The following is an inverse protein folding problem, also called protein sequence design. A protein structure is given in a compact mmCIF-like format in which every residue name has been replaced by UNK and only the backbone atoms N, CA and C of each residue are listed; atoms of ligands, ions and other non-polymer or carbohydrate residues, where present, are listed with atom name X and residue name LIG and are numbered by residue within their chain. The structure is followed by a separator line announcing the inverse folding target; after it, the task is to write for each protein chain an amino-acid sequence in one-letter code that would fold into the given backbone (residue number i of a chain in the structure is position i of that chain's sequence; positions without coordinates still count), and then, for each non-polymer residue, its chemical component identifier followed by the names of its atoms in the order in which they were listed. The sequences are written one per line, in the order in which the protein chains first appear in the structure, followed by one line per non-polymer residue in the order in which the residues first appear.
data_IF_730403389717
#
_entry.id   IF_730403389717
#
_cell.length_a   1.000
_cell.length_b   1.000
_cell.length_c   1.000
_cell.angle_alpha   90.00
_cell.angle_beta   90.00
_cell.angle_gamma   90.00
#
_symmetry.space_group_name_H-M   'P 1'
#
loop_
_entity.id
_entity.type
_entity.pdbx_description
1 polymer ?
#
# COMPACT_ATOMS: atom_id res chain seq x y z
N UNK A 1 42.43 -67.41 8.92
CA UNK A 1 41.47 -66.77 8.91
C UNK A 1 40.17 -66.69 9.68
N UNK A 2 40.60 -65.02 10.31
CA UNK A 2 39.50 -64.85 11.52
C UNK A 2 39.22 -64.01 10.75
N UNK A 3 37.32 -64.37 10.67
CA UNK A 3 36.70 -63.09 10.90
C UNK A 3 36.08 -61.98 11.86
N UNK A 4 36.39 -60.40 12.01
CA UNK A 4 35.56 -59.67 12.96
C UNK A 4 34.48 -59.70 12.99
N UNK A 5 33.53 -59.41 13.42
CA UNK A 5 32.20 -59.11 13.34
C UNK A 5 32.25 -57.89 14.07
N UNK A 6 31.87 -56.82 13.64
CA UNK A 6 31.81 -55.46 13.70
C UNK A 6 30.32 -55.25 13.94
N UNK A 7 29.86 -54.93 15.28
CA UNK A 7 28.48 -54.56 15.46
C UNK A 7 28.25 -53.00 15.61
N UNK A 8 27.71 -52.42 14.18
CA UNK A 8 27.12 -50.79 13.24
C UNK A 8 25.79 -51.07 14.01
N UNK A 9 26.01 -50.16 15.55
CA UNK A 9 24.57 -49.60 16.21
C UNK A 9 24.13 -48.43 14.82
N UNK A 10 23.28 -48.55 14.21
CA UNK A 10 22.48 -48.00 13.75
C UNK A 10 21.51 -47.35 14.33
N UNK A 11 21.78 -46.00 14.60
CA UNK A 11 20.84 -44.56 15.15
C UNK A 11 20.30 -44.13 14.09
N UNK A 12 18.71 -44.22 14.16
CA UNK A 12 17.84 -43.70 13.39
C UNK A 12 17.61 -42.35 13.99
N UNK A 13 18.47 -41.68 13.51
CA UNK A 13 18.54 -39.94 13.50
C UNK A 13 16.81 -39.58 13.39
N UNK A 14 15.65 -39.66 14.01
CA UNK A 14 14.83 -38.45 13.84
C UNK A 14 14.89 -37.23 13.45
N UNK A 15 14.52 -36.99 12.27
CA UNK A 15 15.08 -35.50 11.67
C UNK A 15 13.29 -34.87 11.98
N UNK A 16 13.47 -34.05 13.20
CA UNK A 16 12.56 -33.30 13.32
C UNK A 16 12.41 -32.20 12.37
N UNK A 17 11.46 -32.43 11.10
CA UNK A 17 11.35 -31.28 10.35
C UNK A 17 10.86 -30.21 11.35
N UNK A 18 11.94 -29.27 11.64
CA UNK A 18 11.22 -27.90 12.28
C UNK A 18 11.06 -27.28 11.35
N UNK A 19 9.89 -27.06 11.52
CA UNK A 19 9.08 -25.63 10.81
C UNK A 19 9.78 -24.57 10.76
N UNK A 20 10.05 -24.13 9.68
CA UNK A 20 10.35 -23.10 9.88
C UNK A 20 9.70 -21.58 10.47
N UNK A 21 9.57 -21.23 11.39
CA UNK A 21 8.86 -20.02 11.87
C UNK A 21 9.49 -18.67 11.38
N UNK A 22 8.40 -17.93 10.65
CA UNK A 22 8.86 -16.43 10.55
C UNK A 22 10.22 -15.84 11.21
N UNK A 23 10.84 -15.31 10.45
CA UNK A 23 12.29 -14.85 11.19
C UNK A 23 12.31 -14.49 12.73
N UNK A 24 12.74 -15.35 13.59
CA UNK A 24 13.76 -15.63 14.67
C UNK A 24 12.58 -15.59 15.96
N UNK A 25 11.69 -15.80 15.73
CA UNK A 25 10.17 -16.10 16.76
C UNK A 25 10.52 -18.01 17.40
N UNK A 26 10.16 -17.81 18.79
CA UNK A 26 10.08 -19.41 18.81
C UNK A 26 8.70 -19.75 19.20
N UNK A 27 8.58 -21.09 18.96
CA UNK A 27 7.20 -21.87 19.01
C UNK A 27 6.17 -21.46 20.29
N UNK A 28 6.93 -21.14 21.61
CA UNK A 28 6.54 -20.36 22.81
C UNK A 28 6.31 -19.10 23.19
N UNK A 29 6.81 -18.39 22.01
CA UNK A 29 6.17 -16.86 21.61
C UNK A 29 5.24 -16.68 21.08
N UNK A 30 5.14 -17.82 20.39
CA UNK A 30 3.79 -17.93 19.48
C UNK A 30 2.66 -18.33 20.19
N UNK A 31 2.59 -19.34 21.10
CA UNK A 31 1.88 -19.98 21.91
C UNK A 31 1.55 -19.22 23.03
N UNK A 32 2.03 -18.05 23.61
CA UNK A 32 2.04 -17.09 24.28
C UNK A 32 1.11 -16.15 23.66
N UNK A 33 1.25 -15.09 22.74
CA UNK A 33 0.88 -14.74 21.91
C UNK A 33 -0.75 -14.55 21.25
N UNK A 34 -0.58 -15.80 21.05
CA UNK A 34 -1.91 -16.81 20.69
C UNK A 34 -2.95 -16.77 22.19
N UNK A 35 -2.07 -16.87 23.11
CA UNK A 35 -2.94 -17.39 24.93
C UNK A 35 -3.37 -16.55 25.29
N UNK A 36 -2.90 -14.80 25.14
CA UNK A 36 -2.94 -13.61 25.52
C UNK A 36 -3.72 -13.06 24.50
N UNK A 37 -4.27 -13.20 23.40
CA UNK A 37 -5.08 -12.71 21.95
C UNK A 37 -4.84 -11.36 21.37
N UNK A 38 -3.16 -11.17 21.80
CA UNK A 38 -2.56 -9.90 21.94
C UNK A 38 -2.03 -9.38 20.63
N UNK A 39 -3.00 -9.71 19.54
CA UNK A 39 -2.86 -9.93 18.37
C UNK A 39 -4.18 -8.93 17.06
N UNK A 40 -3.96 -8.16 16.32
CA UNK A 40 -4.68 -7.66 15.24
C UNK A 40 -4.72 -8.58 14.07
N UNK A 41 -5.58 -9.06 13.77
CA UNK A 41 -5.41 -9.15 11.93
C UNK A 41 -5.80 -8.06 10.89
N UNK A 42 -5.35 -8.32 9.63
CA UNK A 42 -5.50 -7.30 8.31
C UNK A 42 -5.64 -8.11 7.53
N UNK A 43 -6.67 -8.20 6.42
CA UNK A 43 -6.43 -7.74 4.84
C UNK A 43 -5.54 -7.08 4.31
N UNK A 44 -4.53 -7.50 3.90
CA UNK A 44 -3.86 -5.83 2.95
C UNK A 44 -3.36 -5.79 1.82
N UNK A 45 -3.73 -5.17 0.68
CA UNK A 45 -3.10 -5.13 -0.64
C UNK A 45 -1.90 -4.26 -0.69
N UNK A 46 -1.15 -4.51 -1.88
CA UNK A 46 0.08 -4.33 -2.29
C UNK A 46 -0.81 -2.87 -3.00
N UNK A 47 -1.77 -2.61 -3.67
CA UNK A 47 -2.45 -1.34 -4.39
C UNK A 47 -3.84 -1.73 -3.76
N UNK A 48 -4.50 -0.12 -3.36
CA UNK A 48 -5.79 -0.46 -3.09
C UNK A 48 -6.30 0.26 -3.89
N UNK A 49 -6.36 0.58 -5.01
CA UNK A 49 -6.76 0.85 -6.31
C UNK A 49 -5.97 0.01 -7.33
N UNK A 50 -7.36 -0.61 -8.48
CA UNK A 50 -6.70 -1.10 -9.58
C UNK A 50 -7.42 -0.73 -11.18
N UNK A 51 -6.86 -0.67 -12.21
CA UNK A 51 -7.58 0.10 -13.46
C UNK A 51 -8.16 -1.63 -14.12
N UNK A 52 -8.37 -1.57 -15.28
CA UNK A 52 -9.34 -2.46 -16.22
C UNK A 52 -7.98 -3.91 -15.77
N UNK A 53 -8.61 -5.30 -15.90
CA UNK A 53 -7.71 -6.05 -15.63
C UNK A 53 -6.11 -5.85 -14.86
N UNK A 54 -5.78 -4.83 -14.39
CA UNK A 54 -4.92 -4.65 -13.36
C UNK A 54 -4.79 -5.88 -12.45
N UNK A 55 -3.65 -6.29 -11.89
CA UNK A 55 -4.10 -7.38 -10.93
C UNK A 55 -2.67 -6.42 -9.32
N UNK A 56 -3.71 -7.25 -8.18
CA UNK A 56 -2.48 -6.81 -6.88
C UNK A 56 -2.00 -7.83 -5.80
N UNK A 57 -1.08 -7.83 -5.28
CA UNK A 57 -1.20 -9.25 -4.54
C UNK A 57 -1.80 -9.03 -3.18
N UNK A 58 -2.46 -9.47 -2.52
CA UNK A 58 -3.15 -9.78 -1.12
C UNK A 58 -2.25 -10.51 -0.56
N UNK A 59 -2.61 -9.80 1.08
CA UNK A 59 -1.24 -10.84 2.00
C UNK A 59 -2.28 -10.55 3.46
N UNK A 60 -1.95 -11.33 4.18
CA UNK A 60 -2.79 -11.47 5.74
C UNK A 60 -1.62 -11.01 6.61
N UNK A 61 -1.63 -9.41 7.13
CA UNK A 61 -0.97 -9.07 8.32
C UNK A 61 -1.10 -9.38 9.51
N UNK A 62 -0.30 -9.59 9.95
CA UNK A 62 -0.98 -9.85 11.71
C UNK A 62 0.25 -8.79 12.69
N UNK A 63 -0.41 -7.87 13.09
CA UNK A 63 -0.18 -7.08 14.13
C UNK A 63 -0.34 -7.20 15.16
N UNK A 64 0.92 -7.44 16.12
CA UNK A 64 1.52 -8.17 17.39
C UNK A 64 1.17 -6.91 18.68
N UNK A 65 0.77 -6.61 19.44
CA UNK A 65 0.78 -5.60 20.30
C UNK A 65 1.80 -5.81 21.32
N UNK A 66 2.97 -4.82 21.59
CA UNK A 66 4.04 -5.33 22.38
C UNK A 66 3.50 -5.73 23.38
N UNK A 67 4.05 -6.48 24.84
CA UNK A 67 3.40 -6.95 25.94
C UNK A 67 4.09 -5.96 27.00
N UNK A 68 2.57 -5.19 27.47
CA UNK A 68 3.17 -4.60 28.91
C UNK A 68 3.30 -5.18 29.79
N UNK A 69 4.93 -5.56 30.10
CA UNK A 69 5.84 -6.19 31.06
C UNK A 69 5.84 -4.67 32.84
N UNK A 70 4.92 -5.04 33.72
CA UNK A 70 4.77 -4.59 34.28
C UNK A 70 6.11 -3.75 35.37
N UNK A 71 7.74 -4.79 34.78
CA UNK A 71 8.82 -4.48 35.69
C UNK A 71 10.03 -3.64 34.95
N UNK A 72 9.67 -3.40 33.82
CA UNK A 72 10.97 -2.53 32.64
C UNK A 72 10.90 -1.49 32.87
N UNK A 73 12.14 -1.09 33.36
CA UNK A 73 12.09 0.35 33.43
C UNK A 73 12.78 1.47 32.12
N UNK A 74 12.90 0.33 31.14
CA UNK A 74 13.18 1.43 29.90
C UNK A 74 12.43 2.06 29.04
N UNK A 75 11.97 3.04 28.88
CA UNK A 75 10.85 3.39 27.78
C UNK A 75 10.92 3.47 26.22
N UNK A 76 12.03 3.42 25.87
CA UNK A 76 12.12 3.48 24.41
C UNK A 76 11.86 1.97 23.30
N UNK A 77 12.09 0.86 24.24
CA UNK A 77 11.74 -0.79 23.52
C UNK A 77 10.15 -0.94 23.83
N UNK A 78 9.49 -0.15 24.58
CA UNK A 78 7.77 -0.48 25.11
C UNK A 78 6.88 0.22 23.54
N UNK A 79 7.57 0.66 22.75
CA UNK A 79 6.76 1.30 22.09
C UNK A 79 6.23 0.92 20.21
N UNK A 80 6.67 -0.25 19.92
CA UNK A 80 6.81 -0.33 18.72
C UNK A 80 5.48 -2.08 18.64
N UNK A 81 4.34 -2.13 18.20
CA UNK A 81 3.77 -3.13 18.05
C UNK A 81 4.32 -3.78 16.38
N UNK A 82 4.84 -4.79 16.61
CA UNK A 82 5.43 -5.56 15.19
C UNK A 82 4.02 -5.94 14.00
N UNK A 83 4.39 -5.42 12.70
CA UNK A 83 3.31 -6.68 11.78
C UNK A 83 3.96 -7.25 11.16
N UNK A 84 3.94 -8.27 11.06
CA UNK A 84 4.60 -9.67 10.21
C UNK A 84 3.68 -10.38 9.65
N UNK A 85 3.71 -10.89 8.29
CA UNK A 85 3.10 -11.73 7.61
C UNK A 85 2.36 -12.81 8.54
N UNK A 86 0.95 -13.44 8.51
CA UNK A 86 0.50 -14.50 8.95
C UNK A 86 1.54 -15.71 8.40
N UNK A 87 1.96 -16.49 9.77
CA UNK A 87 3.05 -17.48 9.41
C UNK A 87 2.00 -18.40 9.10
N UNK A 88 2.77 -19.65 8.58
CA UNK A 88 2.61 -20.69 7.50
C UNK A 88 2.55 -21.99 8.12
N UNK A 89 1.83 -23.31 8.24
CA UNK A 89 2.39 -24.20 9.10
C UNK A 89 1.51 -24.23 10.36
N UNK A 90 2.26 -24.99 10.96
CA UNK A 90 1.66 -25.84 12.68
C UNK A 90 1.86 -24.15 13.33
N UNK A 91 2.90 -23.45 13.08
CA UNK A 91 2.75 -22.05 14.15
C UNK A 91 2.00 -21.03 13.59
N UNK A 92 0.73 -21.38 12.40
CA UNK A 92 -0.47 -20.72 12.16
C UNK A 92 -0.87 -20.42 13.42
N UNK A 93 -1.68 -19.04 13.91
CA UNK A 93 -3.13 -19.48 14.83
C UNK A 93 -4.34 -19.57 14.29
N UNK A 94 -4.38 -19.45 12.59
CA UNK A 94 -5.27 -19.25 11.19
C UNK A 94 -4.71 -20.02 10.06
N UNK A 95 -5.83 -21.04 9.39
CA UNK A 95 -5.67 -21.59 8.51
C UNK A 95 -6.75 -20.65 7.44
N UNK A 96 -6.24 -19.84 6.17
CA UNK A 96 -7.21 -19.90 5.37
C UNK A 96 -8.22 -20.62 5.26
N UNK A 97 -9.49 -20.70 4.40
CA UNK A 97 -10.03 -21.15 4.33
C UNK A 97 -10.90 -20.92 2.70
N UNK A 98 -11.39 -19.87 2.65
CA UNK A 98 -11.80 -19.11 1.71
C UNK A 98 -11.35 -17.62 0.74
N UNK A 99 -11.05 -17.56 -0.26
CA UNK A 99 -10.67 -16.19 -0.93
C UNK A 99 -12.09 -15.65 -1.74
N UNK A 100 -12.30 -14.30 -1.66
CA UNK A 100 -13.48 -14.74 -2.69
C UNK A 100 -13.95 -13.31 -2.96
N UNK A 101 -14.78 -12.76 -3.87
CA UNK A 101 -14.91 -11.44 -4.40
C UNK A 101 -16.53 -11.22 -3.59
N UNK A 102 -16.40 -10.24 -2.96
CA UNK A 102 -17.86 -9.67 -2.47
C UNK A 102 -18.79 -9.21 -3.39
N UNK A 103 -17.77 -8.02 -3.95
CA UNK A 103 -18.27 -7.04 -4.66
C UNK A 103 -17.24 -6.75 -5.94
N UNK A 104 -18.24 -6.43 -6.62
CA UNK A 104 -17.03 -5.37 -8.02
C UNK A 104 -16.88 -6.49 -9.23
N UNK A 105 -16.53 -7.56 -8.88
CA UNK A 105 -16.40 -8.52 -10.22
C UNK A 105 -15.12 -8.99 -10.01
N UNK A 106 -14.08 -9.55 -10.90
CA UNK A 106 -12.51 -9.82 -11.12
C UNK A 106 -12.51 -11.15 -11.01
N UNK A 107 -11.20 -11.41 -11.05
CA UNK A 107 -10.44 -12.72 -10.69
C UNK A 107 -9.56 -13.28 -9.62
N UNK A 108 -9.92 -14.19 -8.76
CA UNK A 108 -8.66 -14.51 -7.67
C UNK A 108 -8.26 -15.55 -8.00
N UNK A 109 -6.31 -15.71 -7.73
CA UNK A 109 -5.86 -16.50 -7.66
C UNK A 109 -5.14 -16.99 -6.51
N UNK A 110 -5.35 -18.15 -5.69
CA UNK A 110 -4.92 -17.78 -4.31
C UNK A 110 -3.66 -18.99 -4.22
N UNK A 111 -2.66 -18.89 -3.63
CA UNK A 111 -1.65 -19.68 -3.37
C UNK A 111 -2.03 -20.34 -1.39
N UNK A 112 -3.14 -20.29 -0.76
CA UNK A 112 -3.58 -20.09 0.60
C UNK A 112 -2.97 -18.80 1.59
N UNK A 113 -2.28 -18.88 1.74
CA UNK A 113 -1.71 -17.50 2.69
C UNK A 113 -1.48 -16.02 2.04
N UNK A 114 -1.36 -15.86 0.71
CA UNK A 114 -1.86 -14.95 -0.32
C UNK A 114 -2.71 -14.86 -1.53
N UNK A 115 -2.39 -14.10 -1.88
CA UNK A 115 -3.47 -14.35 -3.69
C UNK A 115 -3.45 -13.07 -4.10
N UNK A 116 -3.33 -12.99 -5.08
CA UNK A 116 -3.22 -12.33 -6.68
C UNK A 116 -4.73 -12.22 -7.02
N UNK A 117 -5.30 -11.11 -6.99
CA UNK A 117 -6.43 -11.02 -7.91
C UNK A 117 -6.12 -9.73 -8.59
N UNK A 118 -7.33 -9.82 -9.32
CA UNK A 118 -7.25 -9.09 -11.10
C UNK A 118 -8.38 -8.82 -11.30
N UNK A 119 -8.85 -7.40 -11.35
CA UNK A 119 -9.46 -6.24 -11.47
C UNK A 119 -10.97 -6.44 -12.55
N UNK A 120 -11.80 -6.51 -12.59
CA UNK A 120 -12.51 -6.95 -14.22
C UNK A 120 -11.74 -5.47 -14.72
N UNK A 121 -12.43 -5.72 -15.95
CA UNK A 121 -12.37 -5.78 -17.81
C UNK A 121 -13.11 -4.03 -17.84
N UNK A 122 -14.18 -3.72 -17.20
CA UNK A 122 -14.61 -2.95 -16.82
C UNK A 122 -15.10 -2.49 -15.56
N UNK A 123 -15.38 -1.61 -15.27
CA UNK A 123 -15.19 -0.69 -14.16
C UNK A 123 -16.80 -0.90 -13.42
N UNK A 124 -16.96 -1.34 -12.40
CA UNK A 124 -18.10 -2.12 -11.69
C UNK A 124 -18.94 -0.56 -11.17
N UNK A 125 -20.13 -0.61 -11.16
CA UNK A 125 -21.12 -0.10 -10.96
C UNK A 125 -20.49 1.15 -9.41
N UNK A 126 -20.25 0.82 -8.76
CA UNK A 126 -19.98 1.10 -7.60
C UNK A 126 -18.12 1.65 -7.45
N UNK A 127 -17.85 1.51 -8.44
CA UNK A 127 -16.06 1.64 -8.52
C UNK A 127 -15.36 1.15 -7.51
N UNK A 128 -15.79 -0.04 -7.07
CA UNK A 128 -15.10 -0.91 -5.64
C UNK A 128 -15.41 -2.29 -5.80
N UNK A 129 -14.48 -3.17 -5.47
CA UNK A 129 -13.87 -4.40 -5.64
C UNK A 129 -13.78 -4.76 -3.89
N UNK A 130 -14.55 -5.62 -3.48
CA UNK A 130 -14.69 -6.09 -2.14
C UNK A 130 -13.82 -7.24 -1.99
N UNK A 131 -13.37 -7.79 -1.54
CA UNK A 131 -12.25 -8.94 -1.64
C UNK A 131 -11.90 -8.84 -0.02
N UNK A 132 -12.54 -10.84 0.47
CA UNK A 132 -12.94 -11.17 1.57
C UNK A 132 -11.88 -12.13 1.49
N UNK A 133 -11.72 -12.73 2.70
CA UNK A 133 -10.64 -13.88 3.17
C UNK A 133 -11.56 -14.66 4.31
N UNK A 134 -12.06 -15.60 4.57
CA UNK A 134 -12.35 -16.29 5.85
C UNK A 134 -11.13 -17.10 5.97
N UNK A 135 -10.72 -16.98 8.13
CA UNK A 135 -10.33 -17.40 8.62
C UNK A 135 -11.02 -18.37 9.36
N UNK A 136 -10.24 -20.08 9.63
CA UNK A 136 -10.56 -20.68 10.74
C UNK A 136 -9.72 -20.86 11.68
N UNK A 137 -9.41 -20.49 13.22
CA UNK A 137 -8.78 -20.89 14.29
C UNK A 137 -8.00 -22.31 14.17
N UNK A 138 -6.77 -22.33 14.07
CA UNK A 138 -5.91 -23.63 14.28
C UNK A 138 -6.35 -23.99 16.09
N UNK A 139 -6.39 -23.29 16.45
CA UNK A 139 -6.76 -23.42 18.09
C UNK A 139 -7.93 -22.85 18.43
N UNK A 140 -8.77 -23.76 19.67
CA UNK A 140 -10.30 -23.53 20.00
C UNK A 140 -10.61 -22.65 20.49
N UNK A 141 -9.69 -21.52 21.03
CA UNK A 141 -10.40 -20.38 21.85
C UNK A 141 -9.95 -19.10 20.80
N UNK A 142 -9.77 -19.71 19.75
CA UNK A 142 -9.73 -18.38 19.18
C UNK A 142 -11.24 -18.31 18.03
N UNK A 143 -11.52 -17.28 17.41
CA UNK A 143 -12.60 -17.01 16.73
C UNK A 143 -12.61 -17.58 15.57
N UNK A 144 -13.78 -17.79 14.40
CA UNK A 144 -13.58 -18.08 13.03
C UNK A 144 -13.39 -16.33 12.66
N UNK A 145 -12.93 -16.05 11.63
CA UNK A 145 -12.32 -14.30 11.53
C UNK A 145 -12.91 -14.26 9.92
N UNK A 146 -13.63 -13.04 9.60
CA UNK A 146 -13.59 -12.75 8.22
C UNK A 146 -13.10 -11.34 7.78
N UNK A 147 -12.09 -11.43 7.28
CA UNK A 147 -11.07 -10.16 6.66
C UNK A 147 -11.89 -9.59 5.40
N UNK A 148 -12.01 -8.27 5.48
CA UNK A 148 -12.85 -7.54 4.12
C UNK A 148 -11.60 -6.23 3.53
N UNK A 149 -11.22 -6.58 2.27
CA UNK A 149 -10.86 -5.54 1.58
C UNK A 149 -11.26 -4.46 0.44
N UNK A 150 -11.47 -3.95 1.00
CA UNK A 150 -11.94 -2.82 -0.61
C UNK A 150 -10.67 -2.23 -1.08
N UNK A 151 -11.15 -2.26 -2.39
CA UNK A 151 -9.79 -1.75 -3.70
C UNK A 151 -10.76 -1.21 -4.73
N UNK A 152 -10.35 0.13 -4.79
CA UNK A 152 -10.99 0.93 -5.64
C UNK A 152 -10.90 0.45 -7.39
N UNK A 153 -11.75 0.86 -8.25
CA UNK A 153 -11.65 0.72 -9.76
C UNK A 153 -11.08 2.38 -10.22
N UNK A 154 -10.46 2.28 -10.74
CA UNK A 154 -9.47 4.02 -11.52
C UNK A 154 -10.05 3.83 -12.93
N UNK A 155 -9.76 4.80 -13.40
CA UNK A 155 -10.24 5.03 -15.00
C UNK A 155 -9.21 6.53 -14.79
N UNK A 156 -8.21 7.15 -14.24
CA UNK A 156 -8.10 8.51 -14.11
C UNK A 156 -6.30 7.65 -14.25
N UNK A 157 -5.59 9.10 -15.08
CA UNK A 157 -4.42 9.00 -15.17
C UNK A 157 -3.45 9.18 -14.26
N UNK A 158 -3.82 9.93 -13.42
CA UNK A 158 -2.87 10.18 -12.01
C UNK A 158 -3.85 10.05 -10.94
N UNK A 159 -3.78 9.56 -9.87
CA UNK A 159 -4.31 9.57 -8.65
C UNK A 159 -3.33 8.62 -7.56
N UNK A 160 -3.30 9.36 -6.21
CA UNK A 160 -3.16 8.40 -5.64
C UNK A 160 -3.66 8.53 -4.44
N UNK A 161 -3.91 7.38 -3.59
CA UNK A 161 -4.55 7.19 -2.32
C UNK A 161 -3.43 6.63 -0.73
N UNK A 162 -3.86 7.57 0.06
CA UNK A 162 -3.25 7.52 1.27
C UNK A 162 -3.73 6.93 2.33
N UNK A 163 -3.46 5.94 3.07
CA UNK A 163 -4.28 5.12 4.77
C UNK A 163 -3.27 5.57 5.69
N UNK A 164 -3.76 6.10 6.63
CA UNK A 164 -3.11 6.27 7.74
C UNK A 164 -4.20 5.99 8.77
N UNK A 165 -4.06 4.42 9.52
CA UNK A 165 -5.69 4.28 9.79
C UNK A 165 -5.76 4.92 11.24
N UNK A 166 -4.45 5.13 11.76
CA UNK A 166 -4.42 5.63 12.87
C UNK A 166 -4.58 7.19 13.40
N UNK A 167 -4.58 7.44 11.91
CA UNK A 167 -5.48 8.95 12.22
C UNK A 167 -7.06 9.27 11.77
N UNK A 168 -7.45 8.57 11.28
CA UNK A 168 -8.61 7.77 10.94
C UNK A 168 -8.97 7.84 9.31
N UNK A 169 -7.58 8.10 8.63
CA UNK A 169 -7.56 8.42 7.24
C UNK A 169 -7.64 7.11 6.60
N UNK A 170 -8.37 6.59 5.97
CA UNK A 170 -8.35 5.35 5.57
C UNK A 170 -8.84 5.02 3.99
N UNK A 171 -7.78 4.89 3.53
CA UNK A 171 -7.87 5.20 1.87
C UNK A 171 -8.34 5.98 1.25
N UNK A 172 -7.87 7.33 1.53
CA UNK A 172 -8.03 9.11 0.83
C UNK A 172 -7.93 8.91 -0.39
N UNK A 173 -8.99 9.33 -1.88
CA UNK A 173 -8.42 9.12 -2.64
C UNK A 173 -7.86 10.39 -3.26
N UNK A 174 -6.88 10.66 -3.56
CA UNK A 174 -6.39 12.40 -4.07
C UNK A 174 -6.13 12.10 -5.64
N UNK A 175 -6.84 13.08 -6.25
CA UNK A 175 -7.09 12.81 -7.77
C UNK A 175 -6.78 14.24 -8.36
N UNK A 176 -6.21 14.33 -9.38
CA UNK A 176 -6.36 15.49 -10.28
C UNK A 176 -7.50 16.41 -10.37
N UNK A 177 -7.38 17.84 -10.16
CA UNK A 177 -9.07 18.10 -10.47
C UNK A 177 -8.78 18.32 -11.94
N UNK A 178 -10.24 18.29 -12.34
CA UNK A 178 -10.32 18.01 -14.13
C UNK A 178 -10.78 19.07 -14.22
N UNK A 179 -11.38 20.10 -14.05
CA UNK A 179 -11.82 21.39 -14.00
C UNK A 179 -10.87 22.67 -13.86
N UNK A 180 -9.67 22.36 -14.46
CA UNK A 180 -8.80 23.79 -14.59
C UNK A 180 -8.36 23.73 -16.32
N UNK A 181 -9.25 23.78 -17.12
CA UNK A 181 -9.36 24.19 -18.38
C UNK A 181 -9.70 25.57 -18.31
N UNK A 182 -8.74 26.67 -18.75
CA UNK A 182 -8.95 27.89 -19.12
C UNK A 182 -9.65 27.61 -20.66
N UNK A 183 -10.92 27.57 -20.91
CA UNK A 183 -11.68 27.91 -21.95
C UNK A 183 -10.88 28.77 -23.29
N UNK A 184 -10.11 29.47 -22.95
CA UNK A 184 -9.09 30.99 -23.55
C UNK A 184 -7.97 30.53 -24.07
N UNK A 185 -7.51 28.75 -23.62
CA UNK A 185 -6.38 28.32 -23.56
C UNK A 185 -5.87 27.15 -25.03
N UNK A 186 -7.49 27.12 -25.47
CA UNK A 186 -7.77 26.13 -26.38
C UNK A 186 -8.27 26.35 -27.63
N UNK A 187 -8.31 25.97 -28.54
CA UNK A 187 -9.03 26.11 -30.18
C UNK A 187 -10.38 25.43 -29.51
N UNK A 188 -11.69 25.75 -29.99
CA UNK A 188 -12.96 25.71 -29.49
C UNK A 188 -13.66 24.45 -30.58
N UNK A 189 -12.39 23.77 -31.52
CA UNK A 189 -12.69 22.27 -31.82
C UNK A 189 -12.38 21.30 -30.57
N UNK A 190 -11.35 21.66 -29.73
CA UNK A 190 -10.71 20.47 -28.32
C UNK A 190 -11.68 20.59 -27.70
N UNK A 191 -12.66 21.46 -27.06
CA UNK A 191 -13.67 22.39 -26.20
C UNK A 191 -14.87 21.44 -26.51
N UNK A 192 -15.10 21.14 -27.66
CA UNK A 192 -16.27 20.14 -28.32
C UNK A 192 -15.88 18.53 -28.11
N UNK A 193 -14.86 18.66 -28.45
CA UNK A 193 -14.17 17.24 -27.91
C UNK A 193 -13.76 16.22 -26.84
N UNK A 194 -13.92 17.32 -25.54
CA UNK A 194 -13.94 17.19 -24.63
C UNK A 194 -15.14 17.24 -23.67
N UNK A 195 -15.78 17.78 -24.35
CA UNK A 195 -17.20 17.43 -24.06
C UNK A 195 -18.18 16.20 -24.74
N UNK A 196 -17.65 16.15 -25.71
CA UNK A 196 -18.08 14.46 -26.33
C UNK A 196 -17.65 13.37 -25.44
N UNK A 197 -15.64 13.49 -25.22
CA UNK A 197 -15.33 12.06 -25.02
C UNK A 197 -14.65 12.24 -23.27
N UNK A 198 -15.28 13.43 -22.79
CA UNK A 198 -15.06 13.10 -20.81
C UNK A 198 -13.51 13.24 -20.42
N UNK A 199 -12.67 12.99 -21.11
CA UNK A 199 -10.90 13.50 -20.45
C UNK A 199 -10.40 14.34 -21.57
N UNK A 200 -9.74 15.15 -21.02
CA UNK A 200 -8.40 15.76 -21.37
C UNK A 200 -7.44 16.07 -21.03
N UNK A 201 -6.10 15.67 -22.32
CA UNK A 201 -4.77 15.15 -21.47
C UNK A 201 -4.23 16.87 -20.89
N UNK A 202 -4.80 18.10 -21.49
CA UNK A 202 -4.40 19.02 -20.92
C UNK A 202 -4.69 20.01 -19.78
N UNK A 203 -5.57 18.95 -19.23
CA UNK A 203 -5.80 19.21 -18.31
C UNK A 203 -5.32 18.73 -16.93
N UNK A 204 -5.01 17.63 -17.03
CA UNK A 204 -4.06 16.26 -16.34
C UNK A 204 -2.36 17.34 -16.01
N UNK A 205 -2.02 17.91 -16.58
CA UNK A 205 -0.63 18.26 -17.53
C UNK A 205 -0.22 19.72 -16.60
N UNK A 206 -1.01 20.12 -16.35
CA UNK A 206 -0.53 21.57 -15.47
C UNK A 206 -0.56 21.41 -14.09
N UNK A 207 -1.38 20.71 -13.37
CA UNK A 207 -0.94 20.06 -11.87
C UNK A 207 0.29 19.04 -11.92
N UNK A 208 0.48 18.49 -13.26
CA UNK A 208 1.79 17.24 -12.42
C UNK A 208 2.84 17.39 -13.11
N UNK A 209 4.17 17.84 -12.73
CA UNK A 209 5.06 18.30 -13.25
C UNK A 209 6.16 17.39 -12.96
N UNK A 210 7.51 17.15 -13.76
CA UNK A 210 8.39 16.26 -13.49
C UNK A 210 9.43 17.40 -13.92
N UNK A 211 10.60 17.26 -13.32
CA UNK A 211 11.36 17.71 -13.04
C UNK A 211 12.66 17.35 -13.09
N UNK A 212 14.06 17.47 -13.74
CA UNK A 212 15.52 16.64 -13.28
C UNK A 212 16.30 17.35 -13.54
N UNK A 213 17.14 17.14 -12.36
CA UNK A 213 18.34 18.09 -12.00
C UNK A 213 19.75 17.29 -12.43
N UNK A 214 20.57 17.46 -13.36
CA UNK A 214 21.33 16.27 -13.90
C UNK A 214 22.65 16.73 -12.94
N UNK A 215 23.05 17.81 -12.50
CA UNK A 215 23.88 17.97 -11.40
C UNK A 215 23.99 17.34 -10.09
N UNK A 216 22.42 16.95 -9.58
CA UNK A 216 22.23 16.50 -8.54
C UNK A 216 21.83 14.88 -8.61
N UNK A 217 21.67 14.63 -9.89
CA UNK A 217 20.83 13.10 -10.02
C UNK A 217 19.57 13.01 -9.90
N UNK A 218 18.69 14.36 -9.47
CA UNK A 218 17.79 14.10 -9.03
C UNK A 218 16.69 14.41 -9.80
N UNK A 219 15.72 13.58 -9.73
CA UNK A 219 14.30 13.21 -10.50
C UNK A 219 13.02 14.07 -9.54
N UNK A 220 12.10 14.73 -9.85
CA UNK A 220 11.10 15.73 -8.71
C UNK A 220 9.88 15.64 -8.87
N UNK A 221 9.08 15.38 -8.85
CA UNK A 221 7.45 14.70 -9.50
C UNK A 221 6.77 15.37 -8.69
N UNK A 222 6.11 16.94 -8.71
CA UNK A 222 5.23 17.25 -8.51
C UNK A 222 3.57 17.58 -8.96
N UNK A 223 3.06 17.16 -7.67
CA UNK A 223 1.28 17.11 -8.48
C UNK A 223 0.90 18.41 -7.31
N UNK A 224 0.31 19.18 -8.24
CA UNK A 224 -0.24 20.39 -7.73
C UNK A 224 -1.81 20.83 -8.17
N UNK A 225 -2.70 21.08 -6.70
CA UNK A 225 -4.52 21.31 -7.33
C UNK A 225 -4.74 19.31 -7.54
N UNK A 226 -4.41 18.62 -6.42
CA UNK A 226 -4.33 17.13 -6.16
C UNK A 226 -6.30 17.78 -5.13
N UNK A 227 -7.41 17.56 -5.31
CA UNK A 227 -8.49 17.37 -4.77
C UNK A 227 -8.55 15.81 -4.27
N UNK A 228 -9.81 15.90 -3.00
CA UNK A 228 -9.98 14.54 -2.75
C UNK A 228 -11.40 14.41 -3.28
N UNK A 229 -11.34 12.92 -3.53
CA UNK A 229 -12.58 12.26 -4.14
C UNK A 229 -12.97 12.14 -2.71
N UNK A 230 -14.04 12.54 -2.02
CA UNK A 230 -14.58 11.95 -1.05
C UNK A 230 -16.17 11.15 -1.90
N UNK A 231 -15.96 9.69 -1.52
CA UNK A 231 -16.87 9.09 -1.24
C UNK A 231 -18.15 8.70 -0.14
N UNK A 232 -18.83 9.88 -0.43
CA UNK A 232 -20.30 9.76 0.47
C UNK A 232 -21.07 9.21 0.24
N UNK A 233 -21.48 8.23 0.46
CA UNK A 233 -22.34 7.68 1.64
C UNK A 233 -24.11 7.74 1.08
N UNK A 234 -24.20 8.13 -0.04
CA UNK A 234 -25.83 7.99 -0.46
C UNK A 234 -26.03 6.93 -1.32
N UNK A 235 -26.72 6.14 -1.40
CA UNK A 235 -27.54 4.84 -2.23
C UNK A 235 -27.28 4.96 -4.17
N UNK A 236 -27.14 6.11 -3.96
CA UNK A 236 -27.01 6.97 -6.10
C UNK A 236 -25.29 6.90 -6.39
N UNK A 237 -24.24 6.62 -5.31
CA UNK A 237 -23.19 6.58 -6.51
C UNK A 237 -22.91 7.93 -6.81
N UNK A 238 -23.35 9.13 -6.24
CA UNK A 238 -22.55 10.37 -6.88
C UNK A 238 -21.14 10.58 -5.90
N UNK A 239 -20.25 11.31 -6.61
CA UNK A 239 -18.73 11.20 -5.83
C UNK A 239 -18.96 12.77 -5.65
N UNK A 240 -18.50 12.87 -4.48
CA UNK A 240 -18.46 14.57 -4.08
C UNK A 240 -16.79 14.75 -4.35
N UNK A 241 -16.45 15.87 -5.02
CA UNK A 241 -14.85 16.01 -5.09
C UNK A 241 -15.07 17.32 -4.06
N UNK A 242 -14.36 16.91 -2.86
CA UNK A 242 -14.09 17.70 -2.14
C UNK A 242 -12.95 18.66 -2.36
N UNK A 243 -13.09 19.81 -2.86
CA UNK A 243 -12.28 20.60 -3.71
C UNK A 243 -11.53 20.99 -2.02
N UNK A 244 -9.91 20.77 -2.23
CA UNK A 244 -8.61 21.44 -1.63
C UNK A 244 -7.64 21.50 -2.27
N UNK A 245 -6.82 22.45 -2.20
CA UNK A 245 -5.50 22.51 -2.92
C UNK A 245 -4.30 21.57 -2.50
N UNK A 246 -4.47 20.50 -2.65
CA UNK A 246 -3.71 19.56 -2.21
C UNK A 246 -2.21 19.75 -2.96
N UNK A 247 -1.19 19.07 -2.43
CA UNK A 247 0.16 19.29 -2.92
C UNK A 247 0.72 17.74 -2.89
N UNK A 248 1.71 17.33 -3.90
CA UNK A 248 2.09 15.78 -3.24
C UNK A 248 3.53 16.25 -4.37
N UNK A 249 4.65 16.14 -3.23
CA UNK A 249 6.23 16.34 -4.18
C UNK A 249 6.54 14.79 -3.86
N UNK A 250 7.40 14.28 -4.81
CA UNK A 250 7.90 13.11 -4.86
C UNK A 250 9.19 13.27 -5.44
N UNK A 251 10.55 13.24 -4.80
CA UNK A 251 11.80 13.23 -5.02
C UNK A 251 12.29 12.19 -4.98
N UNK A 252 13.73 11.30 -5.96
CA UNK A 252 13.80 9.99 -6.46
C UNK A 252 15.70 10.10 -7.05
N UNK A 253 16.23 9.46 -6.84
CA UNK A 253 17.68 9.38 -7.71
C UNK A 253 17.44 8.57 -8.95
N UNK A 254 17.95 8.98 -10.17
CA UNK A 254 18.10 8.81 -11.30
C UNK A 254 17.32 9.48 -12.16
N UNK A 255 17.10 8.91 -13.29
CA UNK A 255 16.17 9.44 -14.89
C UNK A 255 16.02 7.96 -15.47
N UNK A 256 14.76 8.11 -16.46
CA UNK A 256 15.08 7.06 -17.30
C UNK A 256 13.70 6.22 -16.79
N UNK A 257 13.09 5.14 -17.63
CA UNK A 257 12.21 4.21 -16.89
C UNK A 257 13.25 3.15 -16.10
N UNK A 258 12.67 2.46 -14.90
CA UNK A 258 13.39 1.77 -13.82
C UNK A 258 12.16 1.94 -12.60
N UNK A 259 13.02 1.22 -11.89
CA UNK A 259 12.36 1.17 -10.50
C UNK A 259 13.49 1.98 -9.33
N UNK A 260 13.27 3.42 -8.60
CA UNK A 260 14.03 3.75 -7.62
C UNK A 260 13.31 3.59 -6.43
N UNK A 261 14.65 3.90 -5.36
CA UNK A 261 14.14 3.52 -4.00
C UNK A 261 13.81 5.04 -3.26
N UNK A 262 12.84 4.95 -2.60
CA UNK A 262 13.20 6.40 -2.08
C UNK A 262 13.43 6.09 -0.29
N UNK A 263 13.80 5.26 0.09
CA UNK A 263 15.09 5.17 1.18
C UNK A 263 16.25 5.95 0.65
N UNK A 264 16.67 6.12 -0.28
CA UNK A 264 18.06 6.63 -0.62
C UNK A 264 18.21 8.23 -0.18
N UNK A 265 19.02 8.40 0.11
CA UNK A 265 19.54 9.79 0.68
C UNK A 265 19.01 10.78 -0.11
N UNK A 266 18.64 11.96 0.51
CA UNK A 266 17.80 13.24 -0.66
C UNK A 266 16.84 12.85 -1.46
N UNK A 267 16.34 11.45 -1.14
CA UNK A 267 14.95 11.00 -1.67
C UNK A 267 13.59 11.26 -0.42
N UNK A 268 12.23 11.50 -1.29
CA UNK A 268 11.16 11.19 -0.15
C UNK A 268 10.39 11.60 -0.92
N UNK A 269 9.03 11.80 0.19
CA UNK A 269 7.96 12.16 -0.20
C UNK A 269 7.40 13.42 0.41
N UNK A 270 6.61 14.05 0.03
CA UNK A 270 5.76 15.51 0.94
C UNK A 270 4.51 15.83 0.41
N UNK A 271 3.73 15.50 1.40
CA UNK A 271 2.12 15.76 0.87
C UNK A 271 1.38 16.78 1.96
N UNK A 272 0.76 17.77 1.50
CA UNK A 272 0.29 18.75 2.51
C UNK A 272 -1.46 18.48 2.39
N UNK A 273 -1.99 17.29 3.51
CA UNK A 273 -3.53 17.30 3.29
C UNK A 273 -4.04 18.30 4.07
N UNK A 274 -4.98 19.31 3.63
CA UNK A 274 -5.40 20.23 4.18
C UNK A 274 -4.74 21.50 4.68
N UNK A 275 -5.48 22.26 5.05
CA UNK A 275 -4.80 23.58 5.91
C UNK A 275 -3.57 23.01 7.08
N UNK A 276 -3.26 21.90 7.23
CA UNK A 276 -2.95 21.62 8.76
C UNK A 276 -1.98 19.92 8.91
N UNK A 277 -2.28 19.18 7.74
CA UNK A 277 -1.44 17.63 8.12
C UNK A 277 -0.70 17.88 7.06
N UNK A 278 0.36 17.82 7.56
CA UNK A 278 2.06 17.48 6.38
C UNK A 278 2.18 15.80 6.59
N UNK A 279 2.17 15.18 5.65
CA UNK A 279 2.41 14.03 5.55
C UNK A 279 3.53 13.62 4.67
N UNK A 280 4.55 12.49 5.02
CA UNK A 280 5.85 12.51 4.52
C UNK A 280 6.68 11.34 5.02
N UNK A 281 7.92 11.54 4.26
CA UNK A 281 9.46 10.45 4.33
C UNK A 281 10.16 11.25 3.97
N UNK A 282 11.74 10.47 4.24
CA UNK A 282 13.13 10.91 3.48
C UNK A 282 13.84 10.87 4.53
N UNK A 283 15.16 11.52 3.88
CA UNK A 283 16.42 11.45 4.72
C UNK A 283 15.95 12.94 6.13
N UNK A 284 15.69 12.67 6.72
CA UNK A 284 15.89 13.53 7.91
C UNK A 284 16.25 12.35 9.17
N UNK A 285 17.37 12.63 10.16
CA UNK A 285 17.65 11.97 10.95
C UNK A 285 16.51 10.45 11.84
N UNK A 286 17.03 9.20 11.33
CA UNK A 286 16.88 8.13 11.33
C UNK A 286 14.94 8.34 11.59
N UNK A 287 14.21 8.36 11.88
CA UNK A 287 12.75 8.35 12.34
C UNK A 287 11.75 8.21 11.02
N UNK A 288 12.04 8.49 10.10
CA UNK A 288 10.93 9.41 9.30
C UNK A 288 11.58 8.32 7.68
N UNK A 289 12.10 7.46 7.35
CA UNK A 289 12.75 6.81 6.37
C UNK A 289 11.77 6.38 5.51
N UNK A 290 11.47 6.72 4.23
CA UNK A 290 10.80 5.79 3.09
C UNK A 290 11.30 4.48 3.21
N UNK A 291 9.73 3.75 2.84
CA UNK A 291 10.29 2.39 2.59
C UNK A 291 9.27 1.84 1.25
N UNK A 292 9.74 1.97 0.40
CA UNK A 292 9.14 1.97 -1.10
C UNK A 292 9.66 2.71 -1.89
N UNK A 293 9.31 2.15 -3.45
CA UNK A 293 9.91 3.67 -4.14
C UNK A 293 9.02 3.59 -5.41
N UNK A 294 9.20 4.71 -6.29
CA UNK A 294 8.59 5.16 -7.84
C UNK A 294 9.36 3.97 -8.18
N UNK A 295 8.28 3.96 -9.49
CA UNK A 295 8.39 2.89 -11.18
C UNK A 295 8.01 3.90 -12.10
N UNK A 296 9.04 4.50 -13.09
CA UNK A 296 8.94 5.03 -13.89
C UNK A 296 8.13 3.30 -15.27
N UNK A 297 7.07 3.15 -15.58
CA UNK A 297 6.93 2.53 -17.22
C UNK A 297 6.72 2.67 -18.15
N UNK A 298 6.58 4.37 -18.75
CA UNK A 298 6.72 4.55 -19.35
C UNK A 298 7.26 6.33 -19.73
N UNK A 299 7.95 6.22 -20.76
CA UNK A 299 8.80 8.11 -20.31
C UNK A 299 9.09 8.11 -22.40
N UNK A 300 8.18 9.61 -22.81
CA UNK A 300 8.51 9.54 -23.78
C UNK A 300 9.35 10.96 -23.94
N UNK A 301 9.03 11.71 -24.99
CA UNK A 301 9.66 13.43 -25.17
C UNK A 301 8.74 14.66 -24.30
N UNK A 302 7.23 14.02 -23.86
CA UNK A 302 6.18 15.13 -23.36
C UNK A 302 5.86 14.69 -22.12
N UNK A 303 5.94 13.60 -21.64
CA UNK A 303 5.14 12.71 -20.08
C UNK A 303 6.43 11.70 -19.58
N UNK A 304 5.96 11.37 -18.15
CA UNK A 304 6.41 10.27 -17.67
C UNK A 304 5.36 9.75 -17.54
N UNK A 305 5.05 8.30 -17.22
CA UNK A 305 4.20 7.59 -16.30
C UNK A 305 4.59 6.43 -15.73
N UNK A 306 4.20 6.73 -14.38
CA UNK A 306 4.87 5.26 -13.29
C UNK A 306 3.71 4.88 -12.08
N UNK A 307 4.21 4.96 -11.31
CA UNK A 307 3.45 4.35 -10.21
C UNK A 307 4.60 4.52 -8.60
N UNK A 308 4.14 4.90 -7.66
CA UNK A 308 4.75 5.11 -6.29
C UNK A 308 3.92 4.17 -5.38
N UNK A 309 4.69 3.42 -4.72
CA UNK A 309 4.12 2.73 -3.54
C UNK A 309 5.29 2.85 -2.27
N UNK A 310 5.15 3.84 -1.27
CA UNK A 310 5.95 4.04 -0.10
C UNK A 310 5.15 4.09 1.32
N UNK A 311 5.86 3.83 2.25
CA UNK A 311 5.66 4.71 3.38
C UNK A 311 5.50 5.62 4.02
N UNK A 312 4.75 6.20 4.25
CA UNK A 312 5.03 7.42 4.99
C UNK A 312 4.52 7.58 6.53
N UNK A 313 4.66 8.88 6.68
CA UNK A 313 4.26 9.35 8.27
C UNK A 313 3.46 10.81 8.44
N UNK A 314 2.82 10.67 8.95
CA UNK A 314 2.07 11.53 9.45
C UNK A 314 2.13 12.29 11.12
N UNK A 315 2.29 13.64 11.66
CA UNK A 315 2.23 13.68 13.07
C UNK A 315 1.07 14.06 13.23
N UNK A 316 0.50 13.79 14.67
CA UNK A 316 -0.82 14.59 15.36
C UNK A 316 -0.78 15.82 15.73
N UNK A 317 -1.43 16.32 16.46
CA UNK A 317 -1.48 17.40 17.27
C UNK A 317 -0.54 17.26 18.65
N UNK A 318 -0.13 16.40 19.09
CA UNK A 318 0.36 15.87 20.31
C UNK A 318 1.98 15.23 19.93
N UNK A 319 2.22 15.40 18.33
CA UNK A 319 3.59 15.29 18.01
C UNK A 319 3.76 13.31 17.79
N UNK A 320 2.62 12.94 18.32
CA UNK A 320 2.54 11.30 17.60
C UNK A 320 2.80 11.11 16.69
N UNK A 321 3.59 10.37 15.71
CA UNK A 321 3.89 9.99 14.74
C UNK A 321 2.88 8.45 13.99
N UNK A 322 2.44 8.94 13.17
CA UNK A 322 1.64 7.88 12.66
C UNK A 322 2.11 7.11 11.17
N UNK A 323 2.04 5.90 11.25
CA UNK A 323 2.41 5.16 10.30
C UNK A 323 1.46 4.87 8.97
N UNK A 324 1.61 5.21 7.61
CA UNK A 324 0.81 4.62 6.78
C UNK A 324 1.54 4.19 5.37
N UNK A 325 0.36 4.53 4.21
CA UNK A 325 1.13 3.89 3.12
C UNK A 325 0.25 5.17 2.06
N UNK A 326 1.36 5.50 1.11
CA UNK A 326 0.94 6.27 0.01
C UNK A 326 1.48 5.70 -1.30
N UNK A 327 0.08 5.14 -1.92
CA UNK A 327 0.39 4.35 -3.05
C UNK A 327 -0.35 5.40 -4.45
N UNK A 328 0.28 5.17 -5.59
CA UNK A 328 -0.17 5.78 -6.56
C UNK A 328 -0.36 5.55 -8.16
N UNK A 329 -0.75 6.13 -9.02
CA UNK A 329 -0.46 5.90 -10.80
C UNK A 329 -0.18 7.67 -10.83
N UNK A 330 0.41 7.48 -11.71
CA UNK A 330 0.97 9.29 -12.31
C UNK A 330 0.94 9.21 -13.58
N UNK A 331 0.88 10.22 -14.42
CA UNK A 331 1.29 10.76 -15.58
C UNK A 331 1.77 12.24 -15.37
N UNK A 332 2.71 12.41 -15.78
CA UNK A 332 3.45 14.01 -15.24
C UNK A 332 4.18 14.55 -16.49
N UNK A 333 3.94 15.60 -16.87
CA UNK A 333 4.71 16.54 -17.89
C UNK A 333 5.85 16.49 -17.61
N UNK A 334 6.74 16.79 -19.01
CA UNK A 334 8.22 17.05 -18.45
C UNK A 334 8.08 18.56 -18.47
N UNK A 335 9.02 19.01 -17.72
CA UNK A 335 9.40 20.27 -17.40
C UNK A 335 10.73 20.65 -18.21
N UNK A 336 10.41 20.85 -19.63
CA UNK A 336 11.40 21.42 -20.74
C UNK A 336 12.65 22.46 -19.87
#
# INVERSE_FOLDING_TARGET
MKRVIFFLLLSISLLEVRGQTPEGWTKEMWDEVIASKAFKLSLVSDKGLLEASESCQLSIDLFILPKANPDDETPELRRKGQTIKLPSGETSPYRVTNWRIVEGGGRIASNGLTASYTAPAAAPANKKMIISVDLTPTEPNLPKVQLLKTIYFSQNETFFTLHIPDMGIINAKFVTKLTSIDSKMLPQQAVNAIKQKGYSINGLTASAMYIYDPNRNLSVLRFSNLALEAIDTEDNGSKNIVNGNYLLAIAYRGLGAGSFDLSAEKSGVNMVVGLQLGVGCGDTNEDMICDGGVRITHEDSTYIEGYINTIVYAGDANGQKARGRLNGKFRAMKAN
#
